data_IF_569968224387
#
_entry.id   IF_569968224387
#
_cell.length_a   1.000
_cell.length_b   1.000
_cell.length_c   1.000
_cell.angle_alpha   90.00
_cell.angle_beta   90.00
_cell.angle_gamma   90.00
#
_symmetry.space_group_name_H-M   'P 1'
#
loop_
_entity.id
_entity.type
_entity.pdbx_description
1 polymer ?
#
# COMPACT_ATOMS: atom_id res chain seq x y z
N UNK A 1 -15.63 -6.41 -13.06
CA UNK A 1 -15.61 -5.61 -14.44
C UNK A 1 -14.38 -4.77 -14.80
N UNK A 2 -13.63 -5.23 -15.79
CA UNK A 2 -12.49 -4.47 -15.96
C UNK A 2 -12.48 -3.41 -16.40
N UNK A 3 -11.54 -2.26 -15.92
CA UNK A 3 -11.04 -1.00 -15.92
C UNK A 3 -10.55 -0.64 -17.53
N UNK A 4 -11.11 0.12 -17.99
CA UNK A 4 -11.26 0.75 -19.66
C UNK A 4 -9.61 0.36 -20.02
N UNK A 5 -9.31 0.28 -20.94
CA UNK A 5 -7.76 0.56 -21.76
C UNK A 5 -8.80 1.55 -22.42
N UNK A 6 -7.64 2.93 -21.90
CA UNK A 6 -7.98 3.64 -23.02
C UNK A 6 -7.31 3.96 -24.27
N UNK A 7 -7.68 4.06 -25.22
CA UNK A 7 -7.15 3.70 -26.23
C UNK A 7 -5.95 5.01 -27.31
N UNK A 8 -5.16 4.40 -27.76
CA UNK A 8 -4.04 4.88 -28.57
C UNK A 8 -4.71 5.21 -29.55
N UNK A 9 -4.94 6.70 -29.54
CA UNK A 9 -5.10 7.46 -31.05
C UNK A 9 -3.97 7.51 -32.01
N UNK A 10 -3.76 6.79 -32.94
CA UNK A 10 -3.64 7.04 -33.93
C UNK A 10 -3.17 8.78 -34.79
N UNK A 11 -1.74 8.97 -34.63
CA UNK A 11 -1.66 10.23 -36.03
C UNK A 11 0.08 9.62 -36.14
N UNK A 12 -0.22 9.46 -37.54
CA UNK A 12 1.02 10.21 -38.52
C UNK A 12 2.31 9.78 -38.13
N UNK A 13 2.20 8.81 -39.52
CA UNK A 13 4.00 8.35 -40.34
C UNK A 13 4.69 9.93 -40.44
N UNK A 14 5.82 9.93 -39.74
CA UNK A 14 6.83 10.87 -40.43
C UNK A 14 8.34 9.70 -40.49
N UNK A 15 8.62 9.58 -41.93
CA UNK A 15 10.19 8.85 -41.57
C UNK A 15 11.25 9.43 -41.93
N UNK A 16 12.12 9.26 -40.93
CA UNK A 16 13.95 9.52 -41.66
C UNK A 16 14.48 8.46 -40.95
N UNK A 17 15.40 7.80 -41.95
CA UNK A 17 16.11 6.61 -41.81
C UNK A 17 18.03 7.11 -41.01
N UNK A 18 18.81 6.44 -40.73
CA UNK A 18 19.69 6.06 -40.00
C UNK A 18 20.91 6.45 -39.42
N UNK A 19 21.38 6.38 -38.50
CA UNK A 19 22.94 6.56 -38.40
C UNK A 19 23.59 7.60 -37.26
N UNK A 20 24.16 7.19 -36.32
CA UNK A 20 25.37 6.70 -35.84
C UNK A 20 25.38 6.43 -34.56
N UNK A 21 26.38 5.21 -34.10
CA UNK A 21 26.62 4.80 -32.85
C UNK A 21 27.61 5.86 -32.24
N UNK A 22 27.36 6.47 -30.81
CA UNK A 22 28.64 6.51 -30.20
C UNK A 22 28.35 5.89 -28.04
N UNK A 23 28.96 5.03 -28.21
CA UNK A 23 29.25 4.44 -26.27
C UNK A 23 30.01 5.33 -25.96
N UNK A 24 29.19 5.84 -24.29
CA UNK A 24 29.63 6.34 -23.87
C UNK A 24 29.18 5.76 -22.21
N UNK A 25 30.04 5.28 -21.35
CA UNK A 25 30.08 5.53 -19.93
C UNK A 25 28.99 5.05 -18.82
N UNK A 26 28.66 4.19 -18.51
CA UNK A 26 27.66 3.82 -17.82
C UNK A 26 28.24 4.19 -16.08
N UNK A 27 28.36 5.33 -15.51
CA UNK A 27 28.40 5.69 -14.07
C UNK A 27 26.94 5.18 -13.43
N UNK A 28 26.85 4.70 -12.01
CA UNK A 28 25.84 4.09 -11.35
C UNK A 28 24.79 5.30 -11.23
N UNK A 29 23.90 5.07 -11.50
CA UNK A 29 22.86 5.72 -10.53
C UNK A 29 22.77 6.18 -10.08
N UNK A 30 22.65 7.57 -8.93
CA UNK A 30 22.70 7.77 -7.34
C UNK A 30 21.38 7.07 -6.87
N UNK A 31 20.61 6.86 -8.02
CA UNK A 31 19.59 5.81 -7.24
C UNK A 31 20.11 4.05 -6.44
N UNK A 32 20.62 3.96 -7.07
CA UNK A 32 21.72 2.50 -7.02
C UNK A 32 22.14 2.27 -5.72
N UNK A 33 22.75 3.22 -5.39
CA UNK A 33 23.64 3.17 -3.97
C UNK A 33 23.01 3.44 -3.53
N UNK A 34 21.88 4.63 -3.09
CA UNK A 34 20.83 4.70 -2.38
C UNK A 34 19.99 3.15 -1.97
N UNK A 35 19.45 2.75 -2.83
CA UNK A 35 19.29 1.60 -2.47
C UNK A 35 19.45 0.17 -2.19
N UNK A 36 20.94 0.04 -2.00
CA UNK A 36 21.38 -0.93 -1.28
C UNK A 36 22.14 -0.81 0.13
N UNK A 37 22.50 0.73 0.29
CA UNK A 37 22.21 1.32 1.33
C UNK A 37 21.29 1.08 2.16
N UNK A 38 20.11 1.75 1.83
CA UNK A 38 18.77 1.20 2.64
C UNK A 38 18.33 -0.08 3.13
N UNK A 39 18.55 -1.17 2.26
CA UNK A 39 18.54 -2.65 2.03
C UNK A 39 18.95 -3.13 3.58
N UNK A 40 20.56 -2.78 4.11
CA UNK A 40 21.09 -2.99 4.81
C UNK A 40 20.82 -2.22 6.55
N UNK A 41 20.36 -0.93 6.52
CA UNK A 41 20.17 -0.52 7.33
C UNK A 41 18.41 -1.36 7.94
N UNK A 42 17.83 -2.28 7.04
CA UNK A 42 16.55 -2.49 7.56
C UNK A 42 17.18 -4.22 7.71
N UNK A 43 18.08 -4.99 7.62
CA UNK A 43 18.35 -6.15 7.57
C UNK A 43 18.47 -6.83 8.97
N UNK A 44 18.80 -4.99 10.04
CA UNK A 44 19.02 -5.20 11.36
C UNK A 44 17.56 -5.43 12.35
N UNK A 45 16.62 -4.44 11.47
CA UNK A 45 14.81 -5.24 11.81
C UNK A 45 14.05 -6.52 10.95
N UNK A 46 15.30 -6.98 10.42
CA UNK A 46 14.66 -8.30 9.59
C UNK A 46 15.16 -9.84 10.54
N UNK A 47 16.19 -9.33 11.64
CA UNK A 47 16.76 -10.58 12.75
C UNK A 47 15.31 -11.05 13.30
N UNK A 48 15.52 -12.48 12.85
CA UNK A 48 14.83 -13.41 13.67
C UNK A 48 15.73 -13.28 15.09
N UNK A 49 15.09 -13.04 16.53
CA UNK A 49 16.18 -13.52 17.22
C UNK A 49 15.88 -14.94 17.46
N UNK A 50 17.31 -15.48 16.87
CA UNK A 50 18.23 -16.71 17.40
C UNK A 50 18.35 -16.57 18.88
N UNK A 51 17.39 -17.35 19.79
CA UNK A 51 17.73 -17.95 20.45
C UNK A 51 16.50 -18.80 21.32
N UNK A 52 15.76 -20.02 21.78
CA UNK A 52 15.38 -20.29 22.55
C UNK A 52 15.01 -19.48 23.79
N UNK A 53 13.92 -18.68 24.40
CA UNK A 53 13.35 -19.26 25.60
C UNK A 53 12.08 -19.40 24.79
N UNK A 54 11.20 -19.87 25.55
CA UNK A 54 9.58 -19.93 25.25
C UNK A 54 8.86 -18.89 26.37
N UNK A 55 9.29 -17.64 26.02
CA UNK A 55 8.60 -16.23 27.40
C UNK A 55 7.05 -16.49 26.93
N UNK A 56 6.45 -17.18 27.81
CA UNK A 56 4.63 -16.71 27.50
C UNK A 56 4.13 -15.78 26.62
N UNK A 57 3.48 -16.39 25.82
CA UNK A 57 3.18 -15.06 24.74
C UNK A 57 2.52 -14.07 25.46
N UNK A 58 3.27 -13.04 25.89
CA UNK A 58 2.66 -11.79 26.87
C UNK A 58 1.56 -10.62 24.97
N UNK A 59 0.73 -10.78 25.61
CA UNK A 59 0.00 -10.21 24.51
C UNK A 59 0.25 -8.66 24.40
N UNK A 60 0.70 -7.79 23.59
CA UNK A 60 1.18 -6.87 23.11
C UNK A 60 1.01 -6.17 23.75
N UNK A 61 1.52 -4.84 24.68
CA UNK A 61 1.04 -3.51 25.05
C UNK A 61 0.41 -2.77 23.92
N UNK A 62 -0.43 -2.10 24.21
CA UNK A 62 -0.97 -0.64 23.10
C UNK A 62 0.11 0.11 22.80
N UNK A 63 1.05 0.71 23.88
CA UNK A 63 2.56 1.28 23.70
C UNK A 63 2.94 0.02 22.28
N UNK A 64 3.23 -1.10 22.76
CA UNK A 64 4.56 -1.87 21.39
C UNK A 64 3.61 -1.99 20.34
N UNK A 65 2.38 -1.83 19.89
CA UNK A 65 1.44 -1.73 19.09
C UNK A 65 1.72 -0.70 18.00
N UNK A 66 1.59 0.44 19.05
CA UNK A 66 2.26 2.13 18.42
C UNK A 66 3.21 1.89 18.20
N UNK A 67 4.31 1.41 18.71
CA UNK A 67 5.81 1.60 18.21
C UNK A 67 5.82 0.72 16.84
N UNK A 68 4.98 -0.75 16.81
CA UNK A 68 5.19 -1.12 15.58
C UNK A 68 4.36 -0.59 14.70
N UNK A 69 3.36 0.09 14.68
CA UNK A 69 2.64 0.64 14.04
C UNK A 69 2.96 2.15 13.27
N UNK A 70 3.96 2.92 13.97
CA UNK A 70 4.87 3.52 13.68
C UNK A 70 6.25 3.49 12.56
N UNK A 71 6.13 2.28 13.23
CA UNK A 71 7.68 1.84 12.40
C UNK A 71 7.23 0.94 11.42
N UNK A 72 6.12 0.89 11.07
CA UNK A 72 5.52 0.16 9.73
C UNK A 72 5.69 1.08 8.45
N UNK A 73 5.36 2.39 8.68
CA UNK A 73 5.34 3.42 7.37
C UNK A 73 7.20 3.68 7.17
N UNK A 74 7.91 3.58 7.80
CA UNK A 74 9.29 4.11 7.26
C UNK A 74 9.47 2.78 6.22
N UNK A 75 9.18 1.70 6.95
CA UNK A 75 9.79 0.22 6.37
C UNK A 75 8.71 0.21 4.90
N UNK A 76 7.76 0.12 5.50
CA UNK A 76 6.62 0.25 3.51
C UNK A 76 7.45 1.18 2.67
N UNK A 77 7.89 2.44 2.72
CA UNK A 77 8.76 3.22 2.32
C UNK A 77 10.20 2.82 1.77
N UNK A 78 10.95 2.08 2.48
CA UNK A 78 11.91 1.87 1.95
C UNK A 78 12.05 0.31 0.66
N UNK A 79 11.09 0.30 0.97
CA UNK A 79 10.44 -0.89 -0.39
C UNK A 79 9.68 0.00 -0.90
N UNK A 80 8.53 0.83 -1.27
CA UNK A 80 7.79 1.79 -2.07
C UNK A 80 8.19 3.03 -2.00
N UNK A 81 9.62 3.36 -2.25
CA UNK A 81 9.90 5.01 -1.98
C UNK A 81 9.13 5.76 -2.84
N UNK A 82 8.73 5.98 -4.28
CA UNK A 82 7.99 6.52 -4.76
C UNK A 82 6.64 6.57 -4.99
N UNK A 83 6.36 7.79 -5.46
CA UNK A 83 4.65 8.07 -5.00
C UNK A 83 3.84 7.07 -5.49
N UNK A 84 2.39 7.13 -4.81
CA UNK A 84 1.42 6.19 -6.12
C UNK A 84 1.73 6.86 -7.50
N UNK A 85 0.35 6.26 -8.07
CA UNK A 85 0.01 6.75 -9.28
C UNK A 85 -0.87 7.43 -9.37
N UNK A 86 -1.97 7.09 -8.58
CA UNK A 86 -2.85 7.66 -8.30
C UNK A 86 -3.54 9.10 -7.54
N UNK A 87 -1.98 9.62 -7.17
CA UNK A 87 -1.41 10.90 -6.61
C UNK A 87 -0.51 11.64 -6.70
N UNK A 88 -1.23 12.36 -7.55
CA UNK A 88 -0.39 13.30 -8.48
C UNK A 88 -0.98 14.77 -8.39
N UNK A 89 -0.66 15.91 -9.13
CA UNK A 89 -0.79 17.10 -9.20
C UNK A 89 -1.52 17.10 -10.67
N UNK A 90 -2.39 16.19 -11.30
CA UNK A 90 -3.18 16.24 -12.79
C UNK A 90 -1.97 15.79 -14.06
N UNK A 91 -3.19 15.80 -14.67
CA UNK A 91 -2.17 15.61 -16.41
C UNK A 91 -1.33 16.81 -16.67
N UNK A 92 -1.80 17.77 -16.45
CA UNK A 92 -0.93 19.38 -16.65
C UNK A 92 0.42 19.63 -15.70
N UNK A 93 1.21 19.32 -16.43
CA UNK A 93 2.77 19.11 -16.11
C UNK A 93 2.96 21.01 -15.31
N UNK A 94 2.38 21.66 -16.08
CA UNK A 94 2.58 23.40 -15.51
C UNK A 94 2.04 23.48 -14.26
N UNK A 95 1.34 22.34 -13.65
CA UNK A 95 0.72 22.47 -12.25
C UNK A 95 1.43 21.83 -11.32
N UNK A 96 2.59 21.33 -11.62
CA UNK A 96 3.94 20.41 -10.47
C UNK A 96 4.42 21.70 -10.36
N UNK A 97 5.14 21.79 -9.12
CA UNK A 97 5.94 22.63 -8.57
C UNK A 97 7.44 22.36 -9.30
N UNK A 98 7.55 23.19 -9.68
CA UNK A 98 9.13 23.08 -10.28
C UNK A 98 9.87 22.47 -9.65
N UNK A 99 10.23 22.50 -7.82
CA UNK A 99 11.14 21.19 -7.06
C UNK A 99 10.41 19.92 -7.53
N UNK A 100 9.42 19.54 -7.47
CA UNK A 100 9.10 18.00 -7.76
C UNK A 100 8.49 17.55 -9.33
N UNK A 101 9.12 18.51 -10.29
CA UNK A 101 8.79 18.07 -11.85
C UNK A 101 9.71 16.91 -12.23
N UNK A 102 10.81 16.39 -11.56
CA UNK A 102 11.69 15.10 -11.49
C UNK A 102 10.74 14.20 -11.44
N UNK A 103 10.41 14.19 -10.48
CA UNK A 103 9.09 13.24 -9.92
C UNK A 103 7.91 12.59 -10.51
N UNK A 104 7.28 14.27 -11.38
CA UNK A 104 5.93 14.36 -10.96
C UNK A 104 5.75 14.40 -12.78
N UNK A 105 6.69 14.79 -13.44
CA UNK A 105 6.40 15.19 -15.00
C UNK A 105 6.34 13.90 -15.42
N UNK A 106 5.29 13.80 -16.99
CA UNK A 106 4.71 12.47 -17.81
C UNK A 106 5.52 11.23 -17.50
N UNK A 107 6.77 11.63 -18.36
CA UNK A 107 7.78 10.06 -18.11
C UNK A 107 8.15 9.96 -16.79
N UNK A 108 8.37 10.39 -15.90
CA UNK A 108 8.79 10.46 -14.37
C UNK A 108 7.62 9.26 -13.83
N UNK A 109 6.44 9.67 -13.89
CA UNK A 109 5.12 8.94 -14.06
C UNK A 109 5.22 7.45 -14.36
N UNK A 110 4.84 7.28 -16.07
CA UNK A 110 5.25 6.15 -16.47
C UNK A 110 6.23 5.39 -16.22
N UNK A 111 7.79 6.25 -15.99
CA UNK A 111 8.80 5.12 -15.41
C UNK A 111 8.18 4.39 -14.04
N UNK A 112 7.84 4.90 -13.21
CA UNK A 112 6.98 4.25 -11.99
C UNK A 112 6.16 3.31 -12.11
N UNK A 113 5.07 4.11 -12.63
CA UNK A 113 3.54 3.03 -12.85
C UNK A 113 4.04 1.99 -13.64
N UNK A 114 4.52 1.85 -14.82
CA UNK A 114 5.16 0.77 -15.70
C UNK A 114 5.45 -0.81 -14.49
N UNK A 115 6.49 -0.48 -13.87
CA UNK A 115 6.52 -1.48 -12.77
C UNK A 115 5.81 -1.99 -11.96
N UNK A 116 4.71 -0.63 -11.16
CA UNK A 116 3.55 -0.84 -10.53
C UNK A 116 2.28 -2.06 -11.26
N UNK A 117 2.42 -1.20 -12.86
CA UNK A 117 1.21 -2.75 -13.44
C UNK A 117 1.84 -4.24 -12.99
N UNK A 118 3.14 -4.43 -13.16
CA UNK A 118 3.93 -5.53 -13.41
C UNK A 118 3.67 -5.95 -11.82
N UNK A 119 3.35 -5.93 -10.84
CA UNK A 119 3.76 -6.07 -9.50
C UNK A 119 2.27 -6.65 -9.52
N UNK A 120 0.88 -5.64 -9.73
CA UNK A 120 -0.43 -5.50 -9.95
C UNK A 120 -0.55 -6.84 -10.71
N UNK A 121 -0.37 -7.01 -11.94
CA UNK A 121 -0.48 -8.50 -12.78
C UNK A 121 -0.11 -9.56 -11.72
N UNK A 122 0.82 -9.89 -10.88
CA UNK A 122 1.64 -11.20 -10.71
C UNK A 122 0.86 -11.55 -9.47
N UNK A 123 0.86 -10.09 -8.40
CA UNK A 123 -0.50 -10.36 -7.23
C UNK A 123 -1.76 -10.79 -7.83
N UNK A 124 -2.71 -10.14 -8.95
CA UNK A 124 -3.67 -10.70 -9.32
C UNK A 124 -4.24 -12.10 -9.90
N UNK A 125 -2.52 -12.40 -10.98
CA UNK A 125 -2.27 -13.79 -11.02
C UNK A 125 -2.64 -14.67 -9.94
N UNK A 126 -1.60 -14.38 -8.61
CA UNK A 126 -1.54 -15.36 -7.64
C UNK A 126 -2.87 -15.24 -6.39
N UNK A 127 -3.60 -14.16 -6.51
CA UNK A 127 -5.07 -14.36 -6.07
C UNK A 127 -5.92 -14.74 -6.51
N UNK A 128 -5.96 -14.84 -7.70
CA UNK A 128 -6.68 -15.91 -8.49
C UNK A 128 -6.60 -17.29 -8.34
N UNK A 129 -5.31 -17.47 -8.19
CA UNK A 129 -4.95 -19.42 -8.06
C UNK A 129 -5.73 -19.59 -6.57
N UNK A 130 -5.24 -18.29 -6.07
CA UNK A 130 -6.17 -19.09 -4.22
C UNK A 130 -7.52 -18.85 -4.64
N UNK A 131 -8.07 -17.93 -5.35
CA UNK A 131 -9.67 -18.24 -5.18
C UNK A 131 -10.38 -19.28 -5.99
N UNK A 132 -8.97 -20.10 -7.63
CA UNK A 132 -9.34 -20.99 -7.55
C UNK A 132 -9.42 -22.17 -6.93
N UNK A 133 -8.00 -22.36 -6.09
CA UNK A 133 -7.63 -23.03 -5.46
C UNK A 133 -8.34 -23.46 -4.03
N UNK A 134 -9.40 -22.10 -3.55
CA UNK A 134 -9.97 -21.94 -2.16
C UNK A 134 -9.05 -22.06 -0.71
N UNK A 135 -7.64 -21.57 -1.24
CA UNK A 135 -6.57 -21.23 -0.56
C UNK A 135 -6.52 -19.95 0.26
N UNK A 136 -6.06 -20.09 1.72
CA UNK A 136 -6.27 -19.05 2.44
C UNK A 136 -4.99 -17.97 1.72
N UNK A 137 -5.16 -16.79 1.85
CA UNK A 137 -4.54 -15.72 1.72
C UNK A 137 -3.06 -15.96 1.92
N UNK A 138 -1.79 -15.31 1.48
CA UNK A 138 -0.58 -15.87 1.32
C UNK A 138 -0.05 -14.96 1.38
N UNK A 139 -0.48 -13.37 2.23
CA UNK A 139 0.26 -11.84 2.06
C UNK A 139 1.63 -12.17 2.38
N UNK A 140 2.60 -12.80 2.72
CA UNK A 140 4.12 -12.76 2.86
C UNK A 140 4.11 -13.22 1.53
N UNK A 141 3.94 -14.08 0.82
CA UNK A 141 3.62 -14.19 -0.66
C UNK A 141 3.54 -12.79 -1.74
N UNK A 142 3.07 -12.20 -1.51
CA UNK A 142 2.23 -11.18 -1.74
C UNK A 142 3.71 -9.69 -1.80
N UNK A 143 4.31 -9.85 -0.33
CA UNK A 143 5.62 -8.73 0.04
C UNK A 143 6.23 -9.16 -0.92
N UNK A 144 6.76 -10.72 -0.74
CA UNK A 144 7.83 -10.85 -1.87
C UNK A 144 8.04 -10.53 -2.96
N UNK A 145 7.14 -10.40 -3.78
CA UNK A 145 6.40 -9.86 -5.31
C UNK A 145 6.94 -8.54 -5.09
N UNK A 146 6.14 -7.72 -4.14
CA UNK A 146 6.46 -6.42 -3.89
C UNK A 146 7.70 -5.99 -3.94
N UNK A 147 8.66 -6.51 -3.37
CA UNK A 147 10.03 -6.13 -2.82
C UNK A 147 10.79 -6.64 -3.68
N UNK A 148 10.67 -7.15 -4.47
CA UNK A 148 11.70 -7.77 -5.61
C UNK A 148 11.80 -6.89 -6.72
N UNK A 149 10.63 -5.78 -6.76
CA UNK A 149 10.58 -4.94 -7.73
C UNK A 149 10.06 -3.64 -7.10
N UNK A 150 9.89 -2.96 -5.87
CA UNK A 150 9.00 -2.13 -5.49
C UNK A 150 10.16 -0.86 -5.32
N UNK A 151 11.42 -1.42 -5.47
CA UNK A 151 12.75 -0.05 -5.44
C UNK A 151 12.58 1.12 -6.57
N UNK A 152 12.20 0.80 -7.70
CA UNK A 152 11.66 1.64 -8.86
C UNK A 152 10.35 1.78 -9.12
N UNK A 153 9.64 1.10 -8.22
CA UNK A 153 7.85 1.15 -8.37
C UNK A 153 7.02 2.32 -8.17
N UNK A 154 5.93 3.00 -8.07
CA UNK A 154 5.12 3.42 -7.64
C UNK A 154 4.69 2.25 -6.57
N UNK A 155 4.21 2.79 -5.58
CA UNK A 155 2.96 1.72 -4.74
C UNK A 155 1.54 2.53 -4.13
N UNK A 156 1.21 2.13 -4.64
CA UNK A 156 -0.27 2.11 -4.63
C UNK A 156 -1.09 1.69 -2.65
N UNK A 157 -2.15 2.09 -2.43
CA UNK A 157 -3.10 1.78 -0.87
C UNK A 157 -2.50 -0.12 -1.02
N UNK A 158 -2.80 -0.54 -2.02
CA UNK A 158 -3.20 -2.45 -1.59
C UNK A 158 -1.42 -2.78 -1.45
N UNK A 159 -0.45 -2.44 -1.98
CA UNK A 159 0.35 -2.96 -1.93
C UNK A 159 1.36 -2.59 -0.84
N UNK A 160 1.33 -1.07 -0.37
CA UNK A 160 1.83 -0.42 1.19
C UNK A 160 0.85 -1.16 2.02
N UNK A 161 -0.31 -1.33 1.84
CA UNK A 161 -0.93 -2.41 3.24
C UNK A 161 -0.50 -4.03 3.29
N UNK A 162 0.24 -4.60 1.69
CA UNK A 162 0.83 -5.82 1.75
C UNK A 162 2.05 -6.03 2.71
N UNK A 163 2.68 -4.43 2.28
CA UNK A 163 3.95 -4.73 2.95
C UNK A 163 3.83 -4.26 4.55
N UNK A 164 2.88 -3.19 5.25
CA UNK A 164 2.61 -2.95 6.55
C UNK A 164 2.60 -4.04 6.95
N UNK A 165 1.28 -5.16 6.53
CA UNK A 165 0.64 -6.49 7.24
C UNK A 165 2.07 -7.51 7.24
N UNK A 166 2.41 -7.67 6.53
CA UNK A 166 3.91 -8.49 6.28
C UNK A 166 4.67 -8.20 7.60
N UNK A 167 5.05 -7.14 7.71
CA UNK A 167 6.03 -6.32 8.84
C UNK A 167 5.43 -6.41 10.14
N UNK A 168 4.14 -5.93 10.60
CA UNK A 168 3.66 -6.06 11.82
C UNK A 168 3.18 -7.73 11.75
N UNK A 169 2.92 -8.55 11.14
CA UNK A 169 2.59 -10.01 11.59
C UNK A 169 4.38 -10.39 12.11
N UNK A 170 5.34 -10.04 11.28
CA UNK A 170 6.79 -10.54 11.81
C UNK A 170 6.49 -9.94 13.19
N UNK A 171 6.57 -8.71 13.76
CA UNK A 171 6.81 -7.62 14.83
C UNK A 171 5.92 -8.54 15.87
N UNK A 172 4.50 -8.39 15.90
CA UNK A 172 3.70 -8.58 16.71
C UNK A 172 3.34 -10.07 16.40
N UNK A 173 4.26 -10.83 17.16
CA UNK A 173 4.17 -12.11 17.21
C UNK A 173 3.00 -13.28 17.93
N UNK A 174 2.12 -12.38 18.43
CA UNK A 174 0.80 -12.70 18.88
C UNK A 174 -0.10 -13.77 18.28
N UNK A 175 -0.45 -14.54 18.01
CA UNK A 175 -1.71 -15.57 17.51
C UNK A 175 -3.00 -15.34 17.25
N UNK A 176 -2.65 -14.33 19.03
CA UNK A 176 -4.65 -13.86 18.91
C UNK A 176 -4.70 -12.32 18.74
N UNK A 177 -3.83 -12.01 18.36
CA UNK A 177 -4.03 -10.66 18.11
C UNK A 177 -4.60 -10.25 16.61
N UNK A 178 -5.92 -9.54 16.59
CA UNK A 178 -5.99 -9.42 14.89
C UNK A 178 -5.52 -8.53 14.19
N UNK A 179 -4.87 -9.00 13.08
CA UNK A 179 -3.98 -7.88 12.32
C UNK A 179 -4.43 -8.18 10.68
N UNK A 180 -5.16 -7.29 10.07
CA UNK A 180 -6.00 -7.42 9.19
C UNK A 180 -4.89 -6.56 7.72
N UNK A 181 -5.66 -6.37 6.84
CA UNK A 181 -5.70 -5.80 4.97
C UNK A 181 -7.56 -5.75 5.29
N UNK A 182 -7.50 -4.15 5.66
CA UNK A 182 -9.48 -3.86 5.41
C UNK A 182 -8.95 -3.25 4.22
N UNK A 183 -10.35 -3.40 3.31
CA UNK A 183 -10.64 -2.79 2.23
C UNK A 183 -11.70 -1.67 2.48
N UNK A 184 -12.09 -0.62 2.08
CA UNK A 184 -13.35 -0.22 1.97
C UNK A 184 -13.99 -0.41 0.50
N UNK A 185 -15.25 -1.03 0.59
CA UNK A 185 -16.19 -1.69 -0.64
C UNK A 185 -16.14 -0.30 -1.89
N UNK A 186 -16.39 -0.92 -3.11
CA UNK A 186 -16.43 0.31 -3.93
C UNK A 186 -17.98 1.22 -3.36
N UNK A 187 -17.52 2.29 -3.60
CA UNK A 187 -17.03 3.32 -3.85
C UNK A 187 -15.55 3.72 -3.79
N UNK A 188 -15.34 3.43 -2.45
CA UNK A 188 -14.22 3.71 -1.37
C UNK A 188 -13.14 3.55 -1.83
N UNK A 189 -12.59 2.07 -2.65
CA UNK A 189 -11.37 1.57 -3.14
C UNK A 189 -10.01 2.09 -2.42
N UNK A 190 -10.13 1.69 -1.12
CA UNK A 190 -8.61 1.77 -0.52
C UNK A 190 -8.36 1.76 0.28
N UNK A 191 -7.05 0.98 0.81
CA UNK A 191 -6.77 -0.23 1.43
C UNK A 191 -5.66 -0.29 3.15
N UNK A 192 -5.94 -0.36 4.19
CA UNK A 192 -5.02 0.08 4.89
C UNK A 192 -5.05 -1.15 5.87
N UNK A 193 -4.09 -1.35 6.68
CA UNK A 193 -4.06 -2.06 7.73
C UNK A 193 -4.81 -1.69 9.50
N UNK A 194 -5.64 -3.01 9.75
CA UNK A 194 -5.95 -2.58 11.26
C UNK A 194 -5.49 -3.68 11.90
N UNK A 195 -5.19 -3.37 13.37
CA UNK A 195 -4.21 -4.02 14.88
C UNK A 195 -5.39 -3.88 15.71
N UNK A 196 -5.76 -4.98 16.13
CA UNK A 196 -6.24 -5.60 17.20
C UNK A 196 -8.29 -5.45 17.51
N UNK A 197 -8.93 -5.15 16.00
CA UNK A 197 -10.16 -5.40 15.85
C UNK A 197 -10.52 -6.53 14.80
N UNK A 198 -11.28 -7.14 15.62
CA UNK A 198 -11.76 -8.08 15.29
C UNK A 198 -12.94 -8.19 14.19
N UNK A 199 -13.23 -8.90 13.10
CA UNK A 199 -14.51 -8.53 12.36
C UNK A 199 -15.77 -9.64 12.94
N UNK A 200 -16.39 -9.52 12.25
CA UNK A 200 -17.78 -10.32 12.45
C UNK A 200 -17.94 -11.66 11.85
N UNK A 201 -18.56 -12.71 11.56
CA UNK A 201 -18.21 -13.82 11.28
C UNK A 201 -18.54 -13.86 9.54
N UNK A 202 -18.75 -12.96 8.81
CA UNK A 202 -18.90 -12.20 7.46
C UNK A 202 -17.70 -11.57 7.12
N UNK A 203 -16.46 -11.40 7.84
CA UNK A 203 -15.00 -10.54 7.77
C UNK A 203 -15.73 -8.92 7.58
N UNK A 204 -16.69 -8.68 8.14
CA UNK A 204 -17.16 -7.17 8.10
C UNK A 204 -16.76 -6.66 9.47
N UNK A 205 -16.22 -5.13 9.05
CA UNK A 205 -15.47 -4.34 10.30
C UNK A 205 -16.71 -3.87 10.42
N UNK A 206 -16.83 -3.28 12.35
CA UNK A 206 -18.11 -2.08 12.17
C UNK A 206 -17.90 -0.68 11.06
N UNK A 207 -18.57 -0.34 10.70
CA UNK A 207 -18.72 0.65 10.20
C UNK A 207 -18.13 1.65 10.29
N UNK A 208 -18.43 2.58 11.32
CA UNK A 208 -17.83 3.55 12.31
C UNK A 208 -16.85 3.23 13.13
N UNK A 209 -15.23 3.96 13.15
CA UNK A 209 -14.35 3.70 13.69
C UNK A 209 -14.60 3.91 14.77
N UNK A 210 -15.25 4.56 15.27
CA UNK A 210 -15.82 5.02 16.89
C UNK A 210 -16.13 3.53 17.63
N UNK A 211 -16.68 2.80 16.95
CA UNK A 211 -17.81 1.45 17.57
C UNK A 211 -16.25 0.30 17.64
N UNK A 212 -14.74 0.86 16.83
CA UNK A 212 -13.70 -0.42 16.85
C UNK A 212 -13.60 -0.58 18.14
N UNK A 213 -12.72 -1.62 18.78
CA UNK A 213 -12.20 -1.89 20.33
C UNK A 213 -11.19 -0.53 20.46
N UNK A 214 -11.20 0.35 21.79
CA UNK A 214 -10.07 1.45 22.06
C UNK A 214 -9.22 1.27 22.00
N UNK A 215 -8.06 -0.09 21.80
CA UNK A 215 -7.04 -0.50 21.21
C UNK A 215 -7.02 -0.87 20.13
N UNK A 216 -8.00 -0.80 19.17
CA UNK A 216 -7.34 -0.87 17.65
C UNK A 216 -6.60 0.77 17.11
N UNK A 217 -5.64 -0.43 16.48
CA UNK A 217 -4.50 0.86 15.38
C UNK A 217 -5.30 0.15 13.75
N UNK A 218 -4.65 2.03 13.55
CA UNK A 218 -4.97 1.85 11.96
C UNK A 218 -3.28 2.14 11.51
N UNK A 219 -2.77 1.61 10.42
CA UNK A 219 -2.00 1.69 9.63
C UNK A 219 -2.16 2.18 8.46
N UNK A 220 -1.52 3.46 7.55
CA UNK A 220 -2.37 3.96 6.32
C UNK A 220 -0.73 4.21 5.91
N UNK A 221 0.38 3.54 4.99
CA UNK A 221 1.49 3.84 4.50
C UNK A 221 1.44 4.74 3.57
N UNK A 222 0.22 5.00 2.89
CA UNK A 222 -0.50 5.52 1.20
C UNK A 222 -0.82 7.44 1.97
N UNK A 223 -1.64 7.25 2.99
CA UNK A 223 -1.24 8.32 3.77
C UNK A 223 -0.34 9.10 4.14
N UNK A 224 0.41 8.12 4.80
CA UNK A 224 1.57 8.10 6.29
C UNK A 224 0.37 8.56 7.66
N UNK A 225 -0.10 7.58 7.80
CA UNK A 225 -1.30 7.86 9.29
C UNK A 225 -0.86 6.52 9.39
N UNK A 226 -0.51 6.52 11.25
CA UNK A 226 -0.71 5.56 12.13
C UNK A 226 -0.68 5.66 13.38
N UNK A 227 -2.55 5.15 13.48
CA UNK A 227 -3.15 6.17 14.57
C UNK A 227 -4.36 5.08 15.41
N UNK A 228 -4.62 5.19 16.67
CA UNK A 228 -5.46 4.93 16.88
C UNK A 228 -6.92 4.56 15.89
N UNK A 229 -7.59 3.45 15.82
CA UNK A 229 -8.86 3.24 14.84
C UNK A 229 -10.28 4.89 15.15
N UNK A 230 -10.13 5.08 16.08
CA UNK A 230 -11.40 6.38 16.55
C UNK A 230 -11.01 8.13 15.75
N UNK A 231 -9.39 7.99 15.85
CA UNK A 231 -8.21 9.18 15.64
C UNK A 231 -8.33 9.04 14.20
N UNK A 232 -8.48 8.09 13.17
CA UNK A 232 -7.92 7.95 11.69
C UNK A 232 -9.25 8.90 10.64
N UNK A 233 -10.61 9.15 11.26
CA UNK A 233 -11.44 9.69 10.03
C UNK A 233 -10.47 11.14 10.44
N UNK A 234 -10.01 12.31 11.16
CA UNK A 234 -9.84 13.00 11.53
C UNK A 234 -8.42 13.34 11.31
N UNK A 235 -7.56 12.32 11.25
CA UNK A 235 -5.90 12.60 10.54
C UNK A 235 -6.21 12.38 8.79
N UNK A 236 -7.32 11.61 8.21
CA UNK A 236 -7.06 11.43 7.51
C UNK A 236 -8.14 12.76 6.53
N UNK A 237 -8.64 13.08 7.06
CA UNK A 237 -9.68 14.33 6.87
C UNK A 237 -8.47 15.83 6.88
N UNK A 238 -7.36 15.99 7.77
CA UNK A 238 -6.21 16.88 7.72
C UNK A 238 -5.72 16.44 7.08
N UNK A 239 -5.58 14.81 6.60
CA UNK A 239 -4.15 14.92 5.13
C UNK A 239 -4.78 15.09 4.10
N UNK A 240 -5.91 15.39 3.85
CA UNK A 240 -6.59 15.52 2.35
C UNK A 240 -7.01 16.91 2.38
N UNK A 241 -7.01 17.84 3.40
CA UNK A 241 -6.76 19.31 3.39
C UNK A 241 -5.22 19.58 3.04
N UNK A 242 -4.30 18.73 3.67
CA UNK A 242 -2.74 19.07 3.42
C UNK A 242 -2.74 18.78 1.63
N UNK A 243 -2.95 17.88 1.36
CA UNK A 243 -3.01 17.82 0.08
C UNK A 243 -4.06 18.58 -0.95
N UNK A 244 -5.03 19.23 -1.12
CA UNK A 244 -5.35 20.01 -1.44
C UNK A 244 -4.86 21.37 -1.36
N UNK A 245 -4.35 21.95 -0.50
CA UNK A 245 -3.20 22.66 -0.24
C UNK A 245 -2.33 23.13 -1.14
N UNK A 246 -1.91 21.63 -1.24
CA UNK A 246 -0.32 21.55 -2.13
C UNK A 246 -0.92 21.12 -3.42
N UNK A 247 -2.53 21.28 -3.90
CA UNK A 247 -2.67 21.14 -5.48
C UNK A 247 -2.22 19.48 -5.67
N UNK A 248 -2.30 18.71 -4.85
CA UNK A 248 -2.37 17.31 -4.95
C UNK A 248 -3.78 16.58 -5.47
N UNK A 249 -4.06 15.60 -5.97
CA UNK A 249 -5.12 15.55 -6.77
C UNK A 249 -5.24 13.59 -6.45
N UNK A 250 -6.68 13.01 -5.98
CA UNK A 250 -6.70 11.58 -6.26
C UNK A 250 -6.97 11.11 -7.35
N UNK A 251 -7.04 10.41 -8.03
CA UNK A 251 -7.98 9.95 -9.59
C UNK A 251 -8.57 11.10 -10.16
N UNK A 252 -7.69 12.14 -10.54
CA UNK A 252 -8.51 13.10 -10.81
C UNK A 252 -9.16 14.01 -10.13
N UNK A 253 -9.54 13.76 -9.13
CA UNK A 253 -10.53 14.54 -8.06
C UNK A 253 -10.06 15.23 -7.03
N UNK A 254 -10.54 16.40 -6.48
CA UNK A 254 -9.84 17.10 -5.32
C UNK A 254 -10.13 15.80 -4.21
N UNK A 255 -8.99 15.82 -3.52
CA UNK A 255 -8.99 15.05 -2.48
C UNK A 255 -10.27 15.92 -1.35
N UNK A 256 -10.34 16.81 -1.56
CA UNK A 256 -11.95 17.10 -0.40
C UNK A 256 -12.88 17.17 -1.06
N UNK A 257 -13.24 15.83 -2.27
CA UNK A 257 -14.43 15.70 -3.10
C UNK A 257 -14.97 15.05 -1.80
N UNK A 258 -16.42 15.39 -1.62
CA UNK A 258 -16.77 15.16 -0.21
C UNK A 258 -17.87 13.38 -0.46
N UNK A 259 -17.81 12.61 -1.31
CA UNK A 259 -17.75 11.61 -1.68
C UNK A 259 -16.65 10.90 -1.22
N UNK A 260 -15.13 11.12 -1.21
CA UNK A 260 -14.23 10.51 -1.21
C UNK A 260 -13.58 10.56 0.96
N UNK A 261 -14.30 11.69 0.76
CA UNK A 261 -14.14 11.24 3.00
C UNK A 261 -15.27 10.95 3.17
N UNK A 262 -16.49 11.15 3.01
CA UNK A 262 -17.87 9.90 2.97
C UNK A 262 -17.37 8.73 2.88
N UNK A 263 -16.91 8.28 1.51
CA UNK A 263 -16.21 6.79 1.60
C UNK A 263 -15.42 6.30 2.66
N UNK A 264 -14.77 7.36 3.43
CA UNK A 264 -14.01 6.89 4.31
C UNK A 264 -15.16 6.27 5.59
N UNK A 265 -15.90 7.15 5.84
CA UNK A 265 -16.65 7.10 6.78
C UNK A 265 -17.70 6.20 7.08
N UNK A 266 -18.52 6.22 5.54
CA UNK A 266 -19.94 5.22 5.99
C UNK A 266 -19.85 4.16 4.83
N UNK A 267 -18.83 3.94 4.58
CA UNK A 267 -18.46 2.69 3.59
C UNK A 267 -18.10 1.67 4.14
N UNK A 268 -19.05 0.59 3.74
CA UNK A 268 -18.88 -0.88 3.87
C UNK A 268 -17.20 -1.44 4.24
N UNK A 269 -16.20 -1.77 5.27
CA UNK A 269 -15.37 -2.10 5.21
C UNK A 269 -15.35 -4.26 5.76
N UNK A 270 -14.16 -4.65 4.15
CA UNK A 270 -13.83 -6.11 4.53
C UNK A 270 -12.93 -6.25 4.90
N UNK A 271 -12.33 -7.68 6.05
CA UNK A 271 -11.72 -8.23 5.81
C UNK A 271 -10.82 -8.89 4.70
N UNK A 272 -10.02 -8.35 3.73
CA UNK A 272 -8.90 -9.37 2.79
C UNK A 272 -8.64 -10.74 3.02
N UNK A 273 -8.51 -11.15 4.27
CA UNK A 273 -8.25 -12.45 4.66
C UNK A 273 -9.88 -12.90 4.25
N UNK A 274 -10.43 -12.84 4.36
CA UNK A 274 -12.05 -13.45 4.58
C UNK A 274 -12.85 -13.14 3.39
N UNK A 275 -12.68 -12.42 2.49
CA UNK A 275 -12.70 -12.29 0.63
C UNK A 275 -12.55 -13.15 0.16
N UNK A 276 -11.60 -14.25 0.76
CA UNK A 276 -11.54 -15.79 0.03
C UNK A 276 -11.87 -16.93 1.08
N UNK A 277 -13.39 -16.89 1.04
CA UNK A 277 -14.15 -18.18 2.10
C UNK A 277 -13.12 -19.44 1.73
N UNK A 278 -12.28 -19.51 2.41
CA UNK A 278 -11.73 -21.16 2.69
C UNK A 278 -12.87 -21.86 3.41
N UNK A 279 -13.22 -22.83 3.49
CA UNK A 279 -14.88 -23.53 4.57
C UNK A 279 -14.27 -23.93 5.60
N UNK A 280 -14.83 -23.05 6.56
CA UNK A 280 -14.85 -23.78 7.65
C UNK A 280 -15.61 -25.29 7.57
N UNK A 281 -15.34 -26.11 7.91
CA UNK A 281 -15.45 -27.35 8.63
C UNK A 281 -17.52 -27.32 8.83
N UNK A 282 -17.91 -27.54 8.56
CA UNK A 282 -19.46 -27.66 8.74
C UNK A 282 -18.78 -28.83 10.71
N UNK A 283 -19.86 -27.83 11.68
CA UNK A 283 -19.94 -28.53 12.63
C UNK A 283 -20.74 -30.03 12.32
N UNK A 284 -20.20 -30.96 13.25
CA UNK A 284 -21.12 -32.47 13.01
C UNK A 284 -22.46 -32.26 13.54
#
# INVERSE_FOLDING_TARGET
MPPSIRGLGTTALAQHSPGKTVASNTSPSPNTVRSRTACAAFAGLLRRPSTLERIASQKPGTVDIACAAAAAIPYVRSFLPLKSDNKDYGEDDARVPPSKLPWYHEEARDNRTIPLNKIQCEIYALENTWKQSRQAPDFGALARIITSKGACAAGNCYEQAVLAYDFLRMRLTDANLPIDIVSLEHPGDHNFVAIGQSTDGNGQYPMQFSDWHPDAFIVDPWTKIACRAADYPQQWSEKMEKWAARGLRVDDASPLEQSLLNALRDNNKISRRKAFPGTHASPV
#
